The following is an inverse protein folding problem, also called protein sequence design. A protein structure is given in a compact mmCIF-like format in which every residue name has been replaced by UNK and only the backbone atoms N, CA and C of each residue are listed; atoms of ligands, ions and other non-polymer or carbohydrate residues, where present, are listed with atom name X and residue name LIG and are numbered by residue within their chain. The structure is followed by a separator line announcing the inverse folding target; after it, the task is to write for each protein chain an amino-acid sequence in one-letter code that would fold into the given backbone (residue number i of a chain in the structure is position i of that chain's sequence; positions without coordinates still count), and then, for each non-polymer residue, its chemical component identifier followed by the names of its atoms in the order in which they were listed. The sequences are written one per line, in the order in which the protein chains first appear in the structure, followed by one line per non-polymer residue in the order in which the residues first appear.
data_IF_318430796812
#
_entry.id   IF_318430796812
#
_cell.length_a   1.000
_cell.length_b   1.000
_cell.length_c   1.000
_cell.angle_alpha   90.00
_cell.angle_beta   90.00
_cell.angle_gamma   90.00
#
_symmetry.space_group_name_H-M   'P 1'
#
loop_
_entity.id
_entity.type
_entity.pdbx_description
1 polymer ?
#
# COMPACT_ATOMS: atom_id res chain seq x y z
N UNK A 1 7.25 -16.61 10.26
CA UNK A 1 8.35 -16.60 9.15
C UNK A 1 7.38 -15.47 8.65
N UNK A 2 6.27 -15.32 8.35
CA UNK A 2 5.40 -14.00 7.46
C UNK A 2 5.45 -12.88 8.00
N UNK A 3 5.39 -13.04 9.22
CA UNK A 3 5.55 -11.59 9.67
C UNK A 3 6.86 -10.95 9.34
N UNK A 4 8.10 -11.14 8.78
CA UNK A 4 9.32 -10.77 8.42
C UNK A 4 9.43 -10.08 7.25
N UNK A 5 8.42 -10.86 6.63
CA UNK A 5 8.69 -10.28 5.01
C UNK A 5 7.30 -9.44 4.47
N UNK A 6 6.40 -8.88 5.37
CA UNK A 6 5.19 -8.12 5.18
C UNK A 6 5.65 -6.62 4.41
N UNK A 7 6.66 -6.27 4.73
CA UNK A 7 7.23 -4.68 3.99
C UNK A 7 7.47 -4.95 2.82
N UNK A 8 8.38 -5.84 2.48
CA UNK A 8 8.82 -6.71 1.33
C UNK A 8 7.82 -6.46 0.71
N UNK A 9 6.97 -7.42 0.82
CA UNK A 9 5.78 -8.05 -0.17
C UNK A 9 4.87 -6.53 -0.57
N UNK A 10 4.61 -5.80 0.54
CA UNK A 10 3.99 -4.76 0.29
C UNK A 10 5.42 -4.03 -0.82
N UNK A 11 6.46 -3.55 -0.53
CA UNK A 11 7.57 -3.02 -1.60
C UNK A 11 7.16 -3.48 -3.01
N UNK A 12 7.03 -4.75 -3.34
CA UNK A 12 7.17 -5.70 -4.20
C UNK A 12 6.04 -5.42 -4.97
N UNK A 13 4.72 -5.50 -4.07
CA UNK A 13 3.64 -5.09 -5.39
C UNK A 13 3.19 -3.45 -5.21
N UNK A 14 3.74 -3.07 -4.75
CA UNK A 14 3.47 -1.69 -5.14
C UNK A 14 4.50 -0.74 -6.40
N UNK A 15 5.80 -1.34 -6.31
CA UNK A 15 6.40 -1.24 -7.07
C UNK A 15 5.96 -1.57 -8.61
N UNK A 16 5.30 -2.72 -8.78
CA UNK A 16 4.54 -3.33 -9.80
C UNK A 16 3.22 -2.35 -10.21
N UNK A 17 2.84 -1.71 -9.42
CA UNK A 17 1.45 -1.06 -9.73
C UNK A 17 2.21 0.14 -9.96
N UNK A 18 2.48 1.03 -9.46
CA UNK A 18 3.67 2.35 -9.74
C UNK A 18 4.28 2.16 -11.54
N UNK A 19 4.47 1.38 -11.51
CA UNK A 19 5.71 0.91 -12.81
C UNK A 19 4.48 0.30 -14.48
N UNK A 20 3.43 -0.05 -13.71
CA UNK A 20 2.32 -0.61 -14.71
C UNK A 20 1.81 0.68 -14.82
N UNK A 21 1.09 1.83 -13.87
CA UNK A 21 0.71 3.32 -13.83
C UNK A 21 1.64 3.97 -14.64
N UNK A 22 2.80 3.88 -14.43
CA UNK A 22 3.53 4.19 -15.66
C UNK A 22 3.97 3.87 -17.18
N UNK A 23 3.51 2.61 -17.26
CA UNK A 23 3.62 2.35 -18.44
C UNK A 23 2.13 2.31 -19.60
N UNK A 24 0.96 1.90 -18.69
CA UNK A 24 0.42 2.80 -19.31
C UNK A 24 -0.06 4.09 -19.80
N UNK A 25 0.66 4.87 -18.78
CA UNK A 25 0.61 6.67 -19.08
C UNK A 25 1.47 6.77 -20.40
N UNK A 26 2.67 6.29 -20.10
CA UNK A 26 3.56 6.60 -21.40
C UNK A 26 3.23 5.76 -22.50
N UNK A 27 2.70 4.59 -22.90
CA UNK A 27 2.44 3.89 -23.40
C UNK A 27 1.10 3.29 -24.44
N UNK A 28 0.17 3.47 -23.59
CA UNK A 28 -1.37 3.88 -23.74
C UNK A 28 -2.35 5.14 -23.75
N UNK A 29 -1.18 6.10 -23.21
CA UNK A 29 -2.08 7.49 -23.27
C UNK A 29 -3.33 7.52 -22.00
N UNK A 30 -2.97 6.46 -21.08
CA UNK A 30 -4.16 6.08 -20.02
C UNK A 30 -3.61 6.65 -18.74
N UNK A 31 -4.19 7.65 -18.24
CA UNK A 31 -4.30 8.06 -16.86
C UNK A 31 -4.67 6.68 -15.80
N UNK A 32 -3.33 5.95 -15.08
CA UNK A 32 -3.96 5.28 -14.22
C UNK A 32 -2.89 5.83 -13.08
N UNK A 33 -2.93 7.12 -12.81
CA UNK A 33 -2.23 8.36 -11.59
C UNK A 33 -2.83 7.08 -10.56
N UNK A 34 -4.17 7.25 -9.86
CA UNK A 34 -4.83 6.43 -8.36
C UNK A 34 -4.19 5.36 -8.47
N UNK A 35 -3.77 4.45 -9.09
CA UNK A 35 -2.88 3.68 -9.13
C UNK A 35 -1.75 3.27 -8.61
N UNK A 36 -1.20 4.03 -9.26
CA UNK A 36 0.31 4.36 -8.52
C UNK A 36 0.11 4.98 -7.19
N UNK A 37 -0.59 6.13 -6.45
CA UNK A 37 -1.46 6.58 -5.20
C UNK A 37 -1.64 5.58 -4.43
N UNK A 38 -2.09 4.22 -4.78
CA UNK A 38 -2.95 3.00 -4.14
C UNK A 38 -2.02 2.56 -3.86
N UNK A 39 -0.97 2.22 -4.47
CA UNK A 39 0.47 1.55 -4.88
C UNK A 39 1.39 1.88 -3.57
N UNK A 40 1.87 3.11 -3.70
CA UNK A 40 2.18 3.85 -2.61
C UNK A 40 1.61 3.82 -0.77
N UNK A 41 0.47 3.18 -0.99
CA UNK A 41 -0.41 3.68 0.03
C UNK A 41 -0.38 2.51 0.43
N UNK A 42 0.08 1.41 -0.15
CA UNK A 42 -0.29 -0.32 0.33
C UNK A 42 1.30 -0.59 0.80
N UNK A 43 2.27 0.05 0.32
CA UNK A 43 3.52 -0.15 0.71
C UNK A 43 3.77 0.51 2.05
N UNK A 44 3.41 1.63 2.06
CA UNK A 44 3.64 2.51 3.40
C UNK A 44 2.92 1.90 4.51
N UNK A 45 1.39 1.44 4.61
CA UNK A 45 0.50 0.70 5.45
C UNK A 45 1.45 -0.36 5.66
N UNK A 46 1.94 -1.41 4.55
CA UNK A 46 2.35 -2.37 4.99
C UNK A 46 3.78 -2.53 5.59
N UNK A 47 5.04 -1.25 5.23
CA UNK A 47 5.88 -1.40 6.17
C UNK A 47 5.43 -0.90 6.96
N UNK A 48 4.78 0.07 7.97
CA UNK A 48 3.97 0.15 9.10
C UNK A 48 3.62 -1.01 9.95
N UNK A 49 2.55 -1.73 9.69
CA UNK A 49 2.50 -2.93 9.78
C UNK A 49 3.73 -4.05 10.36
N UNK A 50 4.41 -3.98 9.34
CA UNK A 50 6.11 -4.75 9.60
C UNK A 50 6.46 -4.20 10.63
N UNK A 51 6.99 -3.25 10.38
CA UNK A 51 7.68 -2.54 12.05
C UNK A 51 7.34 -2.88 13.16
N UNK A 52 5.73 -2.67 13.57
CA UNK A 52 4.70 -2.83 14.69
C UNK A 52 4.47 -4.65 14.85
N UNK A 53 4.69 -5.38 13.89
CA UNK A 53 4.39 -7.29 14.44
C UNK A 53 5.78 -7.65 14.93
N UNK A 54 7.28 -7.08 14.10
CA UNK A 54 8.33 -7.27 14.58
C UNK A 54 8.85 -6.83 15.75
N UNK A 55 7.78 -6.07 16.51
CA UNK A 55 8.48 -5.79 17.84
C UNK A 55 8.73 -7.29 18.98
N UNK A 56 9.34 -6.59 20.00
CA UNK A 56 9.05 -7.63 21.05
C UNK A 56 7.62 -7.76 21.83
N UNK A 57 7.20 -7.04 21.64
CA UNK A 57 5.66 -6.31 21.81
C UNK A 57 5.23 -5.67 21.05
N UNK A 58 4.15 -5.88 20.26
CA UNK A 58 3.42 -5.88 19.12
C UNK A 58 2.30 -4.77 19.82
N UNK A 59 1.52 -3.59 19.46
CA UNK A 59 0.42 -3.23 19.26
C UNK A 59 -0.40 -3.57 18.38
N UNK A 60 -1.24 -4.17 19.15
CA UNK A 60 -2.37 -4.99 18.25
C UNK A 60 -3.21 -3.45 17.57
N UNK A 61 -3.75 -2.91 19.12
CA UNK A 61 -4.41 -1.91 18.74
C UNK A 61 -3.86 -1.03 17.56
N UNK A 62 -2.67 -0.52 16.81
CA UNK A 62 -2.04 0.15 16.49
C UNK A 62 -2.08 -0.59 14.67
N UNK A 63 -2.23 -1.56 15.14
CA UNK A 63 -2.09 -2.06 13.26
C UNK A 63 -3.33 -2.39 13.08
N UNK A 64 -4.27 -2.65 13.80
CA UNK A 64 -5.91 -2.51 13.60
C UNK A 64 -6.52 -0.66 12.78
N UNK A 65 -5.39 0.24 13.92
CA UNK A 65 -5.92 1.32 13.32
C UNK A 65 -5.66 1.81 12.12
N UNK A 66 -3.91 1.36 12.09
CA UNK A 66 -3.43 1.43 10.82
C UNK A 66 -4.08 0.88 9.30
N UNK A 67 -4.49 -0.06 9.52
CA UNK A 67 -4.93 -1.05 8.51
C UNK A 67 -6.48 -0.25 8.56
N UNK A 68 -7.38 0.14 9.20
CA UNK A 68 -8.59 0.45 9.21
C UNK A 68 -8.33 1.84 8.20
N UNK A 69 -7.57 2.74 8.69
CA UNK A 69 -7.16 3.89 8.28
C UNK A 69 -6.51 3.67 6.61
N UNK A 70 -6.09 2.60 6.56
CA UNK A 70 -5.55 2.35 5.12
C UNK A 70 -6.66 1.74 3.45
N UNK A 71 -7.92 1.09 4.28
CA UNK A 71 -8.85 0.63 4.02
C UNK A 71 -9.63 1.86 3.62
N UNK A 72 -9.97 2.62 4.55
CA UNK A 72 -10.77 4.51 4.35
C UNK A 72 -9.92 5.40 2.92
N UNK A 73 -8.94 5.05 2.98
CA UNK A 73 -7.74 5.65 2.55
C UNK A 73 -8.07 5.56 1.26
N UNK A 74 -7.85 3.57 1.04
CA UNK A 74 -8.11 3.24 -0.49
C UNK A 74 -9.65 3.98 -1.55
N UNK A 75 -10.16 3.64 -0.14
CA UNK A 75 -11.73 3.65 -0.63
C UNK A 75 -11.88 5.27 -1.17
N UNK A 76 -11.73 6.45 -0.52
CA UNK A 76 -11.36 7.81 -0.77
C UNK A 76 -10.81 7.80 -2.45
N UNK A 77 -9.90 7.21 -2.45
CA UNK A 77 -9.02 6.85 -3.84
C UNK A 77 -9.86 6.62 -4.68
N UNK A 78 -10.63 5.11 -4.34
CA UNK A 78 -11.24 4.56 -5.65
C UNK A 78 -12.25 5.15 -6.08
N UNK A 79 -13.36 5.74 -5.29
CA UNK A 79 -14.35 6.20 -5.20
C UNK A 79 -14.71 7.66 -5.20
N UNK A 80 -13.84 8.29 -4.70
CA UNK A 80 -13.98 10.06 -4.94
C UNK A 80 -12.74 10.65 -5.65
N UNK A 81 -11.46 10.15 -6.07
CA UNK A 81 -11.00 11.10 -6.76
C UNK A 81 -10.78 10.41 -7.85
N UNK A 82 -10.95 9.91 -8.40
CA UNK A 82 -11.08 8.95 -9.68
C UNK A 82 -12.32 9.48 -10.61
#
# INVERSE_FOLDING_TARGET
MIKKYLGIVGFLLAFFGIMTSVLYKYSYKMDLGPLAEISIFVWITTWTISSEINKENPKKWWIYTVSALSLAAIMIIVFYLN
#
